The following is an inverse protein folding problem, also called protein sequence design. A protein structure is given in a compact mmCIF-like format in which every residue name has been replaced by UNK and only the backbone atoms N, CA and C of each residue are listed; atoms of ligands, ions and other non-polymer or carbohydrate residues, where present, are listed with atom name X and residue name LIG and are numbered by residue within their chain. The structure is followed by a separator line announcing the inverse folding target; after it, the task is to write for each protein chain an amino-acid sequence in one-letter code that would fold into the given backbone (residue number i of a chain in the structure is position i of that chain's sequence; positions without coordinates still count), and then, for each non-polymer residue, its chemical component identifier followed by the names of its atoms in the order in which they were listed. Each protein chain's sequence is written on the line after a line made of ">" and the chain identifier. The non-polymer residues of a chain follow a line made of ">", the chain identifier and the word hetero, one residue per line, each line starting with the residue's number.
data_IF_497264309688
#
_entry.id   IF_497264309688
#
_cell.length_a   1.000
_cell.length_b   1.000
_cell.length_c   1.000
_cell.angle_alpha   90.00
_cell.angle_beta   90.00
_cell.angle_gamma   90.00
#
_symmetry.space_group_name_H-M   'P 1'
#
loop_
_entity.id
_entity.type
_entity.pdbx_description
1 polymer ?
#
# COMPACT_ATOMS: atom_id res chain seq x y z
N UNK A 1 -16.17 13.30 0.38
CA UNK A 1 -15.10 13.12 -0.25
C UNK A 1 -13.85 12.85 0.26
N UNK A 2 -13.25 12.00 0.43
CA UNK A 2 -11.48 11.93 0.52
C UNK A 2 -10.99 12.18 -0.53
N UNK A 3 -9.46 12.93 -0.34
CA UNK A 3 -8.74 13.71 -1.57
C UNK A 3 -7.44 12.54 -1.15
N UNK A 4 -6.32 12.26 -2.09
CA UNK A 4 -5.04 11.61 -1.69
C UNK A 4 -4.58 13.29 -1.43
N UNK A 5 -3.49 12.56 -0.02
CA UNK A 5 -2.59 13.95 0.50
C UNK A 5 -1.63 14.41 -0.83
N UNK A 6 -0.86 15.35 -0.74
CA UNK A 6 0.17 15.58 -1.50
C UNK A 6 0.99 14.44 -1.98
N UNK A 7 1.99 14.06 -0.49
CA UNK A 7 2.57 13.13 -0.30
C UNK A 7 1.89 11.79 -0.98
N UNK A 8 0.96 11.21 -0.68
CA UNK A 8 -0.08 10.24 -1.31
C UNK A 8 0.11 10.47 -3.20
N UNK A 9 0.01 11.51 -3.68
CA UNK A 9 -0.24 11.73 -5.18
C UNK A 9 1.33 11.93 -5.60
N UNK A 10 2.51 12.00 -4.86
CA UNK A 10 3.81 11.95 -5.30
C UNK A 10 3.80 10.50 -5.07
N UNK A 11 3.59 9.49 -4.12
CA UNK A 11 3.99 8.26 -4.50
C UNK A 11 3.40 7.65 -5.32
N UNK A 12 1.98 7.79 -5.33
CA UNK A 12 0.93 7.27 -6.65
C UNK A 12 1.71 7.54 -7.89
N UNK A 13 2.61 8.43 -8.08
CA UNK A 13 3.41 8.57 -9.54
C UNK A 13 4.10 7.22 -10.25
N UNK A 14 3.67 7.02 -11.54
CA UNK A 14 3.90 5.86 -12.36
C UNK A 14 3.50 4.40 -11.91
N UNK A 15 2.51 4.62 -10.63
CA UNK A 15 2.21 3.01 -10.74
C UNK A 15 1.32 3.03 -12.07
N UNK A 16 0.89 0.93 -11.27
CA UNK A 16 0.18 0.65 -12.69
C UNK A 16 -0.94 1.40 -12.77
N UNK A 17 -1.94 1.62 -13.49
CA UNK A 17 -2.73 1.87 -13.91
C UNK A 17 -4.12 1.05 -12.75
N UNK A 18 -4.22 0.02 -13.29
CA UNK A 18 -4.76 -0.82 -12.77
C UNK A 18 -4.59 -0.74 -10.69
N UNK A 19 -3.43 -0.94 -10.67
CA UNK A 19 -3.80 -0.53 -8.72
C UNK A 19 -3.95 0.84 -8.79
N UNK A 20 -3.95 1.52 -9.60
CA UNK A 20 -4.31 3.31 -9.25
C UNK A 20 -5.73 3.44 -9.01
N UNK A 21 -6.28 2.79 -10.00
CA UNK A 21 -7.77 2.62 -9.81
C UNK A 21 -8.41 1.81 -8.97
N UNK A 22 -7.81 0.60 -8.04
CA UNK A 22 -7.86 0.14 -7.08
C UNK A 22 -8.11 1.02 -5.76
N UNK A 23 -7.15 1.63 -5.92
CA UNK A 23 -6.84 2.72 -4.38
C UNK A 23 -8.03 3.71 -4.68
N UNK A 24 -8.29 4.82 -5.63
CA UNK A 24 -8.99 5.31 -5.83
C UNK A 24 -10.17 4.98 -5.12
N UNK A 25 -10.58 4.03 -5.58
CA UNK A 25 -11.98 3.26 -5.11
C UNK A 25 -12.03 3.21 -3.76
N UNK A 26 -10.83 2.92 -3.01
CA UNK A 26 -10.13 2.05 -1.81
C UNK A 26 -10.67 3.47 -0.74
N UNK A 27 -9.94 4.43 -1.32
CA UNK A 27 -10.08 5.55 -0.73
C UNK A 27 -11.05 6.30 -0.40
N UNK A 28 -12.02 6.00 -1.18
CA UNK A 28 -13.52 6.50 -0.73
C UNK A 28 -14.13 5.66 -0.34
N UNK A 29 -14.35 4.51 0.18
CA UNK A 29 -15.07 3.09 0.37
C UNK A 29 -14.78 2.55 1.97
N UNK A 30 -13.05 3.01 1.71
CA UNK A 30 -12.58 2.67 3.44
C UNK A 30 -12.57 3.08 4.77
N UNK A 31 -13.38 2.46 5.73
CA UNK A 31 -13.76 3.30 7.03
C UNK A 31 -12.97 3.76 7.68
N UNK A 32 -12.05 4.18 7.63
CA UNK A 32 -10.61 4.76 7.54
C UNK A 32 -9.76 5.12 6.88
N UNK A 33 -9.22 6.69 6.54
CA UNK A 33 -8.40 7.30 5.84
C UNK A 33 -6.71 7.32 5.84
N UNK A 34 -6.27 6.70 4.69
CA UNK A 34 -4.96 6.15 4.91
C UNK A 34 -3.57 7.34 3.73
N UNK A 35 -2.97 7.24 3.75
CA UNK A 35 -1.90 7.98 3.21
C UNK A 35 -0.90 6.48 2.63
N UNK A 36 -0.56 6.76 0.84
CA UNK A 36 0.37 6.07 0.72
C UNK A 36 1.92 6.64 0.62
N UNK A 37 3.09 6.01 1.07
CA UNK A 37 3.71 6.33 1.66
C UNK A 37 5.19 5.97 0.79
N UNK A 38 4.95 4.82 -0.07
CA UNK A 38 5.93 4.18 -0.72
C UNK A 38 5.06 3.65 -2.19
N UNK A 39 5.43 4.24 -3.67
CA UNK A 39 4.96 3.41 -4.57
C UNK A 39 6.25 2.88 -5.63
N UNK A 40 6.17 3.33 -7.29
CA UNK A 40 7.18 3.06 -7.70
C UNK A 40 8.28 3.67 -7.02
N UNK A 41 9.46 2.40 -7.11
CA UNK A 41 11.04 2.06 -6.23
C UNK A 41 11.90 2.47 -7.28
N UNK A 42 13.12 3.62 -7.20
CA UNK A 42 14.20 3.08 -7.83
C UNK A 42 15.05 1.70 -7.95
N UNK A 43 15.87 1.26 -8.84
CA UNK A 43 16.68 0.02 -8.30
C UNK A 43 17.83 0.61 -7.21
N UNK A 44 18.72 1.66 -7.36
CA UNK A 44 19.33 2.18 -6.13
C UNK A 44 18.66 2.26 -4.81
N UNK A 45 17.46 2.65 -4.86
CA UNK A 45 16.60 2.39 -3.29
C UNK A 45 16.25 1.27 -2.86
N UNK A 46 16.14 0.18 -3.51
CA UNK A 46 16.14 -1.13 -3.67
C UNK A 46 17.29 -1.80 -3.26
N UNK A 47 18.60 -1.29 -3.87
CA UNK A 47 19.69 -1.93 -3.35
C UNK A 47 20.36 -1.03 -1.92
N UNK A 48 19.88 -0.27 -1.30
CA UNK A 48 20.17 0.92 -0.10
C UNK A 48 18.85 -0.28 1.28
N UNK A 49 17.44 -0.72 0.37
CA UNK A 49 17.08 -1.51 1.33
C UNK A 49 17.50 -2.93 1.86
N UNK A 50 17.85 -3.84 1.00
CA UNK A 50 18.96 -5.09 0.71
C UNK A 50 19.94 -4.88 1.51
N UNK A 51 20.82 -3.84 1.76
CA UNK A 51 22.19 -3.47 2.09
C UNK A 51 21.79 -2.76 3.90
N UNK A 52 20.63 -2.36 3.94
CA UNK A 52 19.98 -2.45 5.55
C UNK A 52 19.65 -3.33 5.99
N UNK A 53 19.07 -4.38 4.90
CA UNK A 53 18.11 -5.54 5.92
C UNK A 53 16.87 -5.47 5.79
N UNK A 54 16.47 -4.40 5.42
CA UNK A 54 15.09 -3.78 5.12
C UNK A 54 14.29 -4.56 4.20
N UNK A 55 15.18 -5.38 3.20
CA UNK A 55 14.26 -6.08 1.84
C UNK A 55 15.14 -7.27 2.37
N UNK A 56 14.57 -8.50 1.20
CA UNK A 56 15.51 -9.67 0.68
C UNK A 56 15.94 -9.76 -0.65
N UNK A 57 15.76 -9.28 -1.14
CA UNK A 57 15.27 -9.03 -2.80
C UNK A 57 15.67 -8.51 -3.75
N UNK A 58 16.00 -7.81 -4.85
CA UNK A 58 16.45 -6.98 -5.71
C UNK A 58 15.17 -6.87 -6.84
N UNK A 59 14.28 -8.00 -6.67
CA UNK A 59 13.19 -7.98 -7.44
C UNK A 59 11.94 -7.77 -6.92
N UNK A 60 11.91 -6.44 -6.43
CA UNK A 60 11.21 -5.63 -5.47
C UNK A 60 10.02 -5.14 -6.97
N UNK A 61 8.55 -5.39 -6.38
CA UNK A 61 7.49 -5.50 -7.10
C UNK A 61 7.32 -3.87 -6.73
N UNK A 62 7.54 -3.05 -6.48
CA UNK A 62 7.62 -1.56 -6.42
C UNK A 62 8.52 -1.23 -7.57
N UNK A 63 9.72 -1.52 -7.98
CA UNK A 63 10.51 -1.49 -9.13
C UNK A 63 9.44 -0.85 -10.19
N UNK A 64 9.01 -1.96 -10.36
CA UNK A 64 7.76 -1.76 -11.65
C UNK A 64 6.85 -1.11 -11.72
N UNK A 65 6.04 -0.70 -10.30
CA UNK A 65 4.94 -0.19 -10.39
C UNK A 65 3.59 -0.62 -9.85
N UNK A 66 4.10 -2.09 -9.22
CA UNK A 66 3.30 -2.87 -8.88
C UNK A 66 2.64 -3.25 -7.63
N UNK A 67 3.70 -2.46 -6.54
CA UNK A 67 3.36 -2.58 -5.60
C UNK A 67 3.27 -1.48 -4.92
N UNK A 68 2.13 -0.78 -3.41
CA UNK A 68 2.83 -0.02 -2.71
C UNK A 68 3.04 -0.40 -1.29
N UNK A 69 3.15 0.48 -0.64
CA UNK A 69 3.01 0.54 0.76
C UNK A 69 2.19 1.91 1.51
N UNK A 70 1.37 1.51 2.00
CA UNK A 70 0.45 2.22 2.55
C UNK A 70 0.50 2.18 4.30
N UNK A 71 -0.54 3.47 5.16
CA UNK A 71 -0.29 3.08 6.29
C UNK A 71 -1.69 3.47 6.76
N UNK A 72 -2.37 2.92 8.24
CA UNK A 72 -3.62 4.34 8.27
C UNK A 72 -3.31 5.57 8.84
N UNK A 73 -4.12 6.70 8.48
CA UNK A 73 -3.86 7.77 8.73
C UNK A 73 -5.13 8.65 9.74
N UNK A 74 -5.12 8.11 10.89
CA UNK A 74 -6.30 8.24 11.72
C UNK A 74 -5.41 8.35 13.57
N UNK A 75 -5.87 9.64 13.57
CA UNK A 75 -5.73 10.16 15.15
C UNK A 75 -6.75 9.08 16.23
N UNK A 76 -6.58 8.27 16.33
CA UNK A 76 -7.24 7.24 17.53
C UNK A 76 -7.26 7.51 19.11
N UNK A 77 -6.28 8.24 19.48
CA UNK A 77 -6.41 9.16 21.18
C UNK A 77 -6.20 10.35 20.94
N UNK A 78 -7.10 10.91 19.85
CA UNK A 78 -7.78 12.55 19.72
C UNK A 78 -7.04 13.24 20.13
N UNK A 79 -5.68 13.53 20.39
CA UNK A 79 -4.64 14.30 20.31
C UNK A 79 -3.66 15.63 19.57
N UNK A 80 -4.80 15.36 18.21
CA UNK A 80 -4.36 16.46 17.29
C UNK A 80 -3.17 15.78 16.38
N UNK A 81 -2.55 14.17 16.76
CA UNK A 81 -1.70 13.98 15.41
C UNK A 81 -1.56 12.60 15.54
N UNK A 82 -1.24 12.52 14.02
CA UNK A 82 -1.51 10.62 13.42
C UNK A 82 0.10 10.02 14.03
N UNK A 83 0.48 9.40 14.74
CA UNK A 83 2.06 9.22 15.16
C UNK A 83 1.96 7.84 14.81
N UNK A 84 3.29 7.10 14.45
CA UNK A 84 3.66 5.80 14.03
C UNK A 84 2.97 4.44 14.57
N UNK A 85 2.46 4.73 15.72
CA UNK A 85 1.77 3.88 16.26
C UNK A 85 0.08 3.18 16.00
N UNK A 86 -0.37 4.74 15.47
CA UNK A 86 -1.48 4.73 15.02
C UNK A 86 -1.37 4.30 13.45
N UNK A 87 -0.86 4.46 12.50
CA UNK A 87 -0.49 4.19 11.00
C UNK A 87 0.04 2.80 11.20
N UNK A 88 0.69 2.21 11.89
CA UNK A 88 0.88 1.04 11.81
C UNK A 88 -0.26 -0.30 12.79
N UNK A 89 -1.20 0.47 13.39
CA UNK A 89 -2.29 -0.05 14.27
C UNK A 89 -2.46 -1.68 13.53
N UNK A 90 -2.48 -2.73 13.83
CA UNK A 90 -2.98 -4.04 13.02
C UNK A 90 -4.63 -3.86 11.97
N UNK A 91 -4.97 -3.42 13.44
CA UNK A 91 -6.58 -3.65 13.10
C UNK A 91 -7.22 -2.43 12.40
N UNK A 92 -6.45 -1.60 11.95
CA UNK A 92 -6.85 -0.60 11.09
C UNK A 92 -6.17 -0.67 9.77
N UNK A 93 -4.99 -1.48 9.75
CA UNK A 93 -4.45 -2.04 8.54
C UNK A 93 -5.46 -2.86 8.04
N UNK A 94 -5.99 -3.74 8.77
CA UNK A 94 -6.96 -5.11 8.04
C UNK A 94 -8.33 -4.28 7.81
N UNK A 95 -8.79 -3.35 8.32
CA UNK A 95 -9.84 -3.11 7.83
C UNK A 95 -9.99 -2.08 6.31
N UNK A 96 -8.34 -1.82 6.38
CA UNK A 96 -8.43 -0.66 5.30
C UNK A 96 -8.00 -2.39 4.60
N UNK A 97 -7.52 -2.95 4.92
CA UNK A 97 -7.11 -4.11 3.72
C UNK A 97 -8.44 -4.74 2.77
N UNK A 98 -9.41 -4.94 3.84
CA UNK A 98 -10.73 -5.27 3.78
C UNK A 98 -11.70 -4.71 2.38
N UNK A 99 -11.23 -3.67 2.57
CA UNK A 99 -11.84 -2.33 1.43
C UNK A 99 -11.20 -2.34 0.54
N UNK A 100 -9.47 -2.38 0.34
CA UNK A 100 -8.89 -2.47 -0.73
C UNK A 100 -9.13 -3.74 -1.57
N UNK A 101 -9.47 -5.16 -1.14
CA UNK A 101 -9.75 -6.52 -1.25
C UNK A 101 -11.21 -6.19 -2.27
N UNK A 102 -12.02 -5.23 -1.36
CA UNK A 102 -13.47 -5.30 -2.02
C UNK A 102 -13.71 -4.63 -3.36
N UNK A 103 -12.90 -3.22 -3.51
CA UNK A 103 -12.38 -2.05 -4.30
C UNK A 103 -12.11 -2.84 -5.27
N UNK A 104 -11.04 -3.93 -5.48
CA UNK A 104 -10.42 -4.76 -5.97
C UNK A 104 -11.20 -5.70 -6.78
N UNK A 105 -12.44 -6.25 -6.46
CA UNK A 105 -13.21 -7.23 -6.64
C UNK A 105 -13.74 -6.35 -7.84
N UNK A 106 -14.34 -5.16 -7.24
CA UNK A 106 -15.65 -3.94 -7.87
C UNK A 106 -15.04 -3.97 -9.06
N UNK A 107 -13.29 -3.96 -9.26
CA UNK A 107 -12.75 -3.30 -10.31
C UNK A 107 -12.38 -4.76 -11.15
N UNK A 108 -12.92 -5.87 -10.43
CA UNK A 108 -11.97 -6.91 -11.70
C UNK A 108 -10.16 -6.64 -11.19
N UNK A 109 -10.00 -6.12 -10.39
CA UNK A 109 -8.23 -6.43 -10.64
C UNK A 109 -8.07 -7.19 -9.78
N UNK A 110 -6.63 -8.40 -9.80
CA UNK A 110 -6.46 -9.35 -9.20
C UNK A 110 -5.63 -8.65 -8.15
N UNK A 111 -5.30 -8.50 -6.97
CA UNK A 111 -4.21 -8.25 -5.68
C UNK A 111 -3.98 -9.08 -5.24
N UNK A 112 -2.85 -8.84 -4.27
CA UNK A 112 -2.46 -9.26 -2.89
C UNK A 112 -2.32 -8.41 -2.25
N UNK A 113 -2.43 -8.81 -0.62
CA UNK A 113 -2.24 -7.89 0.27
C UNK A 113 -0.83 -8.96 1.47
N UNK A 114 -0.01 -7.96 1.30
CA UNK A 114 1.42 -8.93 2.34
C UNK A 114 0.97 -9.13 3.66
N UNK A 115 0.05 -8.64 4.28
CA UNK A 115 -0.84 -9.39 5.33
C UNK A 115 -0.98 -10.73 5.03
N UNK A 116 -1.75 -11.44 4.20
CA UNK A 116 -1.84 -12.73 4.21
C UNK A 116 -0.89 -13.20 3.67
N UNK A 117 0.48 -13.39 3.73
CA UNK A 117 1.61 -13.67 3.38
C UNK A 117 1.69 -15.01 4.63
N UNK A 118 2.09 -16.24 4.45
CA UNK A 118 2.82 -17.20 5.37
C UNK A 118 3.57 -17.12 6.23
N UNK A 119 4.91 -16.08 5.83
CA UNK A 119 5.88 -15.72 6.47
C UNK A 119 6.26 -14.33 5.81
N UNK A 120 6.81 -13.50 7.13
CA UNK A 120 7.23 -12.11 6.60
C UNK A 120 6.24 -11.27 6.02
N UNK A 121 5.06 -11.36 7.14
CA UNK A 121 3.73 -10.51 6.45
C UNK A 121 4.09 -9.18 6.57
N UNK A 122 3.71 -8.30 5.70
CA UNK A 122 3.65 -7.45 5.64
C UNK A 122 2.36 -6.40 5.24
N UNK A 123 2.20 -5.73 6.43
CA UNK A 123 0.65 -5.13 6.39
C UNK A 123 0.80 -4.18 5.66
N UNK A 124 1.61 -3.14 5.74
CA UNK A 124 1.36 -1.82 4.87
C UNK A 124 1.22 -2.19 3.16
N UNK A 125 1.81 -3.73 2.96
CA UNK A 125 2.07 -3.78 1.39
C UNK A 125 0.78 -4.61 0.97
N UNK A 126 0.70 -3.97 -0.39
CA UNK A 126 -0.22 -4.04 -1.62
C UNK A 126 0.04 -4.18 -2.91
N UNK A 127 -0.03 -5.34 -3.70
CA UNK A 127 0.38 -5.58 -5.17
C UNK A 127 -0.17 -6.28 -5.87
N UNK A 128 -0.16 -6.03 -6.99
CA UNK A 128 -0.64 -6.44 -8.11
C UNK A 128 0.00 -8.22 -8.35
N UNK A 129 -1.18 -8.91 -8.49
CA UNK A 129 -1.23 -10.44 -8.36
C UNK A 129 0.09 -10.72 -10.04
N UNK A 130 0.48 -11.56 -9.33
CA UNK A 130 1.70 -11.37 -10.68
C UNK A 130 1.67 -12.28 -11.23
N UNK A 131 0.59 -13.32 -11.24
CA UNK A 131 0.00 -14.31 -12.18
C UNK A 131 -1.15 -13.81 -13.18
N UNK A 132 -1.28 -12.62 -12.63
CA UNK A 132 -2.55 -12.41 -14.01
C UNK A 132 -1.86 -10.25 -14.32
N UNK A 133 -1.06 -10.05 -13.45
CA UNK A 133 0.00 -8.78 -13.59
C UNK A 133 1.70 -9.05 -13.84
N UNK A 134 1.99 -10.11 -14.95
CA UNK A 134 3.49 -9.89 -14.97
C UNK A 134 4.44 -8.58 -14.83
N UNK A 135 5.65 -8.48 -14.44
CA UNK A 135 6.19 -7.95 -14.35
C UNK A 135 7.35 -7.98 -15.44
#
# INVERSE_FOLDING_TARGET
>A
MRSWSERSLKNLTGINPALRKVLDRALQESPHDFVVTEGLRTLERQRQLLAKGASTTLKSRHLTGHAVDLYAWVDLDVDGKVEFVEMTNPRLLTQIADAIKAAADREMVAIVWGGDWRTFKDLPHFELDRRVYPA
#
